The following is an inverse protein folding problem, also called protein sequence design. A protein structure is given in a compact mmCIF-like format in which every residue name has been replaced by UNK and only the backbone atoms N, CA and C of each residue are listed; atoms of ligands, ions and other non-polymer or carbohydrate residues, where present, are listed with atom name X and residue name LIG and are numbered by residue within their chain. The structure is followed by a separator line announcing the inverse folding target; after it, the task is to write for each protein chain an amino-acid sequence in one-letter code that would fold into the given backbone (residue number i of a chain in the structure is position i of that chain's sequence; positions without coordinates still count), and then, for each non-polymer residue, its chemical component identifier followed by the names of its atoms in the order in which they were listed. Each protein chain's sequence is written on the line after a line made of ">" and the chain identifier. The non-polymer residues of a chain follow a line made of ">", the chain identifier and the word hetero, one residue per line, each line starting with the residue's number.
data_IF_081764374229
#
_entry.id   IF_081764374229
#
_cell.length_a   1.000
_cell.length_b   1.000
_cell.length_c   1.000
_cell.angle_alpha   90.00
_cell.angle_beta   90.00
_cell.angle_gamma   90.00
#
_symmetry.space_group_name_H-M   'P 1'
#
loop_
_entity.id
_entity.type
_entity.pdbx_description
1 polymer ?
#
# COMPACT_ATOMS: atom_id res chain seq x y z
N UNK A 1 -7.01 -10.66 -7.04
CA UNK A 1 -8.29 -11.01 -6.18
C UNK A 1 -9.14 -9.59 -5.73
N UNK A 2 -10.19 -9.16 -6.37
CA UNK A 2 -10.54 -8.28 -5.46
C UNK A 2 -11.53 -8.44 -3.94
N UNK A 3 -11.36 -9.48 -3.74
CA UNK A 3 -11.99 -9.93 -2.02
C UNK A 3 -11.46 -9.11 -0.98
N UNK A 4 -10.13 -9.03 -1.50
CA UNK A 4 -8.60 -9.55 -0.34
C UNK A 4 -8.60 -7.66 -0.17
N UNK A 5 -8.82 -7.14 -1.21
CA UNK A 5 -8.61 -5.33 -1.32
C UNK A 5 -9.67 -5.12 -0.33
N UNK A 6 -10.94 -4.89 -0.39
CA UNK A 6 -12.03 -4.73 0.22
C UNK A 6 -11.93 -5.10 1.55
N UNK A 7 -10.93 -6.25 2.51
CA UNK A 7 -10.62 -6.10 3.68
C UNK A 7 -9.77 -5.46 4.02
N UNK A 8 -9.27 -5.26 3.06
CA UNK A 8 -7.76 -4.18 3.47
C UNK A 8 -8.04 -2.52 3.49
N UNK A 9 -9.40 -2.07 3.75
CA UNK A 9 -10.29 -1.08 3.79
C UNK A 9 -10.81 -1.17 4.96
N UNK A 10 -11.17 -2.32 5.49
CA UNK A 10 -11.55 -1.89 6.68
C UNK A 10 -11.12 -1.96 8.14
N UNK A 11 -9.92 -0.53 8.13
CA UNK A 11 -9.33 -0.26 9.04
C UNK A 11 -10.20 0.48 9.99
N UNK A 12 -9.90 0.45 11.43
CA UNK A 12 -10.26 1.27 12.36
C UNK A 12 -11.99 0.49 12.55
N UNK A 13 -12.83 -0.26 11.96
CA UNK A 13 -13.70 -1.34 12.12
C UNK A 13 -14.16 -2.43 12.81
N UNK A 14 -15.06 -2.21 13.70
CA UNK A 14 -15.37 -2.92 14.89
C UNK A 14 -16.11 -4.55 14.16
N UNK A 15 -15.01 -5.49 13.84
CA UNK A 15 -15.87 -6.85 13.60
C UNK A 15 -15.81 -8.44 14.48
N UNK A 16 -16.64 -8.97 14.21
CA UNK A 16 -16.68 -10.64 14.94
C UNK A 16 -15.87 -11.42 13.99
N UNK A 17 -15.24 -12.17 14.18
CA UNK A 17 -14.62 -12.98 13.53
C UNK A 17 -14.82 -14.37 14.03
N UNK A 18 -15.08 -15.60 13.26
CA UNK A 18 -14.99 -16.89 13.85
C UNK A 18 -13.98 -17.68 13.18
N UNK A 19 -13.34 -18.15 13.72
CA UNK A 19 -12.19 -19.10 13.45
C UNK A 19 -12.75 -20.62 13.52
N UNK A 20 -11.94 -21.08 12.33
CA UNK A 20 -12.15 -22.83 12.43
C UNK A 20 -12.61 -23.77 13.36
N UNK A 21 -11.88 -23.74 14.18
CA UNK A 21 -11.64 -24.11 15.91
C UNK A 21 -12.87 -23.86 16.38
N UNK A 22 -14.06 -22.95 15.94
CA UNK A 22 -14.96 -22.38 16.42
C UNK A 22 -15.05 -21.24 17.93
N UNK A 23 -13.64 -20.59 17.64
CA UNK A 23 -13.14 -19.36 18.85
C UNK A 23 -13.84 -18.13 18.07
N UNK A 24 -14.87 -17.76 18.51
CA UNK A 24 -15.54 -16.02 18.21
C UNK A 24 -14.23 -15.38 18.61
N UNK A 25 -13.81 -14.17 17.97
CA UNK A 25 -12.83 -13.08 17.64
C UNK A 25 -13.38 -12.18 17.70
N UNK A 26 -13.99 -10.92 18.67
CA UNK A 26 -14.61 -9.68 18.83
C UNK A 26 -13.76 -8.77 18.55
N UNK A 27 -13.31 -7.41 17.42
CA UNK A 27 -12.29 -6.36 17.80
C UNK A 27 -12.21 -5.58 16.98
N UNK A 28 -11.47 -4.30 16.79
CA UNK A 28 -11.15 -3.46 15.89
C UNK A 28 -10.28 -3.79 15.21
N UNK A 29 -10.77 -4.06 13.67
CA UNK A 29 -9.39 -3.92 12.81
C UNK A 29 -8.52 -2.82 12.69
N UNK A 30 -7.29 -3.40 13.05
CA UNK A 30 -6.23 -2.12 12.61
C UNK A 30 -5.31 -2.37 11.42
N UNK A 31 -5.19 -3.22 11.15
CA UNK A 31 -4.80 -3.86 9.22
C UNK A 31 -5.36 -5.24 9.14
N UNK A 32 -5.40 -5.63 7.68
CA UNK A 32 -5.61 -6.72 6.92
C UNK A 32 -4.32 -6.71 6.46
N UNK A 33 -3.96 -8.02 5.87
CA UNK A 33 -3.01 -8.33 4.81
C UNK A 33 -3.28 -9.11 3.62
N UNK A 34 -2.59 -9.19 2.68
CA UNK A 34 -2.91 -9.77 1.30
C UNK A 34 -3.38 -11.31 1.73
N UNK A 35 -2.93 -12.17 3.09
CA UNK A 35 -2.72 -13.13 3.40
C UNK A 35 -4.00 -13.39 4.30
N UNK A 36 -5.25 -12.35 4.18
CA UNK A 36 -6.23 -12.37 5.01
C UNK A 36 -5.44 -12.39 6.79
N UNK A 37 -4.15 -12.25 7.25
CA UNK A 37 -4.04 -12.16 8.54
C UNK A 37 -4.68 -10.49 9.49
N UNK A 38 -5.34 -10.66 9.73
CA UNK A 38 -6.17 -9.58 10.78
C UNK A 38 -5.52 -9.56 12.23
N UNK A 39 -4.72 -8.01 11.92
CA UNK A 39 -4.85 -7.47 13.18
C UNK A 39 -5.79 -6.97 13.92
N UNK A 40 -5.96 -7.08 15.30
CA UNK A 40 -6.97 -6.41 16.18
C UNK A 40 -6.46 -5.79 17.50
N UNK A 41 -6.98 -4.79 17.64
CA UNK A 41 -7.08 -3.88 19.31
C UNK A 41 -8.19 -4.35 19.82
N UNK A 42 -8.41 -3.82 20.91
CA UNK A 42 -9.49 -4.30 21.88
C UNK A 42 -10.12 -5.26 21.63
N UNK A 43 -9.78 -6.30 21.94
CA UNK A 43 -10.08 -7.62 21.55
C UNK A 43 -10.84 -8.62 22.86
N UNK A 44 -12.02 -9.02 22.36
CA UNK A 44 -12.90 -10.21 23.03
C UNK A 44 -12.89 -11.45 23.01
N UNK A 45 -12.07 -12.27 23.05
CA UNK A 45 -11.93 -13.52 22.52
C UNK A 45 -12.54 -14.77 23.50
N UNK A 46 -13.57 -15.40 22.92
CA UNK A 46 -14.38 -16.45 23.23
C UNK A 46 -14.28 -17.80 22.32
N UNK A 47 -13.06 -18.34 23.46
CA UNK A 47 -13.05 -19.99 22.95
C UNK A 47 -14.49 -20.96 23.35
N UNK A 48 -14.68 -21.62 22.43
CA UNK A 48 -15.79 -22.53 22.49
C UNK A 48 -15.95 -23.60 23.98
N UNK A 49 -16.68 -23.05 25.01
CA UNK A 49 -16.34 -23.72 26.17
C UNK A 49 -15.82 -23.56 26.81
N UNK A 50 -15.02 -22.48 26.95
CA UNK A 50 -14.36 -21.21 27.91
C UNK A 50 -15.07 -20.18 28.46
N UNK A 51 -14.78 -19.21 29.32
CA UNK A 51 -15.21 -17.86 29.90
C UNK A 51 -14.00 -16.65 28.18
N UNK A 52 -15.02 -15.76 28.24
CA UNK A 52 -14.13 -14.82 27.27
C UNK A 52 -13.61 -14.23 28.04
N UNK A 53 -12.24 -13.57 27.24
CA UNK A 53 -10.90 -13.44 27.66
C UNK A 53 -11.05 -11.93 26.81
N UNK A 54 -9.81 -10.92 27.85
CA UNK A 54 -10.16 -9.58 27.22
C UNK A 54 -8.32 -10.03 26.91
N UNK A 55 -7.75 -8.65 25.47
CA UNK A 55 -6.87 -8.84 25.34
C UNK A 55 -6.71 -7.23 24.11
N UNK A 56 -5.37 -6.84 24.77
CA UNK A 56 -5.15 -5.68 24.08
C UNK A 56 -5.07 -5.61 22.58
N UNK A 57 -3.89 -6.32 22.19
CA UNK A 57 -3.99 -6.50 20.85
C UNK A 57 -3.64 -8.06 20.24
N UNK A 58 -4.61 -8.99 19.29
CA UNK A 58 -4.20 -9.90 18.65
C UNK A 58 -3.64 -9.92 17.05
N UNK A 59 -3.31 -10.96 16.79
CA UNK A 59 -2.99 -11.43 15.58
C UNK A 59 -3.76 -12.95 14.83
N UNK A 60 -4.82 -12.88 13.85
CA UNK A 60 -5.27 -13.85 13.68
C UNK A 60 -4.74 -13.85 12.04
N UNK A 61 -3.96 -15.08 12.30
CA UNK A 61 -3.76 -16.24 10.81
C UNK A 61 -4.99 -15.48 10.24
N UNK A 62 -4.89 -15.70 8.68
CA UNK A 62 -6.18 -15.20 7.58
C UNK A 62 -6.63 -16.68 6.96
N UNK A 63 -5.66 -17.78 7.04
CA UNK A 63 -5.87 -19.70 6.90
C UNK A 63 -6.90 -20.15 8.16
N UNK A 64 -6.91 -19.38 9.08
CA UNK A 64 -7.52 -19.93 10.40
C UNK A 64 -9.36 -19.66 10.27
N UNK A 65 -9.19 -18.26 9.99
CA UNK A 65 -11.12 -17.24 9.65
C UNK A 65 -11.52 -18.58 9.04
N UNK A 66 -13.06 -18.56 9.08
CA UNK A 66 -13.91 -19.02 8.80
C UNK A 66 -14.73 -17.68 7.84
N UNK A 67 -15.16 -16.71 8.49
CA UNK A 67 -16.03 -15.88 7.85
C UNK A 67 -15.73 -14.57 8.29
N UNK A 68 -16.23 -13.53 8.34
CA UNK A 68 -16.15 -12.01 9.00
C UNK A 68 -17.69 -11.77 8.83
N UNK A 69 -17.78 -11.42 10.17
CA UNK A 69 -19.46 -10.40 10.67
C UNK A 69 -19.05 -8.97 10.70
N UNK A 70 -19.62 -8.38 9.75
CA UNK A 70 -19.37 -7.16 9.43
C UNK A 70 -20.42 -6.21 9.98
N UNK A 71 -20.11 -5.03 11.10
CA UNK A 71 -21.21 -3.88 10.94
C UNK A 71 -21.84 -4.24 9.95
N UNK A 72 -23.90 -3.66 10.17
CA UNK A 72 -25.23 -3.47 9.68
C UNK A 72 -24.67 -1.98 8.54
N UNK A 73 -23.57 -0.92 9.39
CA UNK A 73 -23.67 0.32 9.08
C UNK A 73 -22.71 0.40 8.67
N UNK A 74 -22.09 -0.61 7.80
CA UNK A 74 -20.60 -0.71 6.78
C UNK A 74 -21.08 -0.39 5.43
N UNK A 75 -20.90 0.54 4.71
CA UNK A 75 -21.76 0.83 3.17
C UNK A 75 -20.74 0.44 2.41
N UNK A 76 -21.36 -0.88 1.70
CA UNK A 76 -20.27 -1.83 1.13
C UNK A 76 -20.28 -1.22 -0.32
N UNK A 77 -20.85 -0.58 -0.71
CA UNK A 77 -21.17 -0.42 -2.44
C UNK A 77 -20.20 1.32 -2.26
N UNK A 78 -19.50 2.01 -1.38
CA UNK A 78 -18.45 2.72 -1.80
C UNK A 78 -16.90 2.21 -1.15
N UNK A 79 -17.11 0.88 -0.94
CA UNK A 79 -15.49 0.47 -0.72
C UNK A 79 -15.59 -0.98 -1.38
N UNK A 80 -16.40 -0.76 -2.40
CA UNK A 80 -16.45 -1.92 -3.71
C UNK A 80 -16.14 -0.90 -4.96
N UNK A 81 -15.91 0.26 -4.90
CA UNK A 81 -15.52 1.38 -6.01
C UNK A 81 -13.98 0.96 -6.16
N UNK A 82 -13.39 0.48 -7.07
CA UNK A 82 -12.16 0.80 -7.32
C UNK A 82 -11.94 2.11 -7.83
N UNK A 83 -11.11 2.73 -7.19
CA UNK A 83 -10.30 4.00 -7.31
C UNK A 83 -9.49 3.93 -8.86
N UNK A 84 -9.89 4.05 -9.60
CA UNK A 84 -9.01 3.96 -11.12
C UNK A 84 -7.52 4.93 -10.52
N UNK A 85 -6.80 3.61 -11.47
CA UNK A 85 -5.44 3.64 -11.06
C UNK A 85 -4.97 5.53 -10.92
N UNK A 86 -4.70 6.07 -9.76
CA UNK A 86 -3.66 7.43 -9.81
C UNK A 86 -2.87 7.04 -10.40
N UNK A 87 -2.42 7.21 -11.62
CA UNK A 87 -1.36 6.94 -12.24
C UNK A 87 -0.25 7.98 -11.67
N UNK A 88 0.84 7.75 -10.99
CA UNK A 88 1.36 8.59 -10.19
C UNK A 88 2.11 8.94 -11.38
N UNK A 89 2.38 10.14 -11.57
CA UNK A 89 3.18 10.95 -13.14
C UNK A 89 4.50 10.31 -12.62
N UNK A 90 4.93 9.29 -13.43
CA UNK A 90 6.65 9.28 -13.77
C UNK A 90 7.17 10.24 -13.86
N UNK A 91 7.87 10.68 -12.62
CA UNK A 91 8.67 12.23 -12.89
C UNK A 91 9.96 12.27 -14.13
N UNK A 92 9.64 13.14 -15.27
CA UNK A 92 10.00 12.80 -16.06
C UNK A 92 12.04 12.40 -15.69
N UNK A 93 12.32 11.24 -16.31
CA UNK A 93 13.77 10.94 -16.16
C UNK A 93 14.09 11.84 -17.19
N UNK A 94 14.94 12.88 -16.97
CA UNK A 94 15.96 13.76 -17.60
C UNK A 94 16.85 13.17 -18.00
N UNK A 95 16.79 12.02 -19.07
CA UNK A 95 17.05 11.64 -20.66
C UNK A 95 18.34 12.40 -21.07
N UNK A 96 19.51 12.91 -20.74
CA UNK A 96 20.74 13.08 -21.46
C UNK A 96 20.27 13.70 -22.60
N UNK A 97 19.73 14.75 -23.14
CA UNK A 97 19.77 14.66 -24.98
C UNK A 97 20.21 16.10 -24.72
N UNK A 98 21.62 16.10 -24.74
CA UNK A 98 22.60 17.03 -25.21
C UNK A 98 23.95 17.17 -25.57
N UNK A 99 24.47 15.62 -25.75
CA UNK A 99 25.56 15.30 -26.36
C UNK A 99 26.02 15.52 -27.96
N UNK A 100 25.07 16.94 -28.34
CA UNK A 100 25.69 17.36 -29.88
C UNK A 100 26.00 18.73 -29.55
N UNK A 101 26.07 19.66 -28.55
CA UNK A 101 26.53 20.93 -28.82
C UNK A 101 27.80 20.89 -28.03
N UNK A 102 28.25 20.15 -27.39
CA UNK A 102 29.74 20.55 -26.94
C UNK A 102 31.18 19.85 -28.06
N UNK A 103 30.79 19.30 -28.74
CA UNK A 103 31.80 19.43 -30.36
C UNK A 103 31.87 20.69 -31.37
N UNK A 104 30.70 21.43 -30.96
CA UNK A 104 30.70 22.66 -32.63
C UNK A 104 31.16 23.97 -31.52
N UNK A 105 31.05 24.07 -29.89
CA UNK A 105 32.33 24.99 -29.23
C UNK A 105 33.35 24.97 -29.29
N UNK A 106 33.85 23.66 -29.59
CA UNK A 106 35.50 23.27 -29.14
C UNK A 106 36.24 23.68 -30.63
N UNK A 107 35.67 23.45 -31.55
CA UNK A 107 36.26 23.87 -32.91
C UNK A 107 36.00 25.15 -33.39
N UNK A 108 35.42 26.04 -33.07
CA UNK A 108 35.73 28.03 -32.89
C UNK A 108 36.67 28.26 -32.17
N UNK A 109 37.09 28.18 -30.97
CA UNK A 109 37.96 28.59 -30.36
C UNK A 109 39.30 28.39 -30.24
N UNK A 110 39.45 26.76 -31.33
CA UNK A 110 41.34 26.70 -31.81
C UNK A 110 40.78 27.98 -33.03
N UNK A 111 40.00 28.60 -33.65
CA UNK A 111 40.25 28.42 -35.37
C UNK A 111 40.36 30.35 -35.09
N UNK A 112 40.01 30.88 -33.87
CA UNK A 112 40.15 32.17 -33.21
C UNK A 112 41.68 32.87 -32.52
N UNK A 113 41.89 31.61 -31.97
CA UNK A 113 43.33 31.77 -31.29
C UNK A 113 44.43 31.56 -32.35
N UNK A 114 43.93 31.29 -33.57
CA UNK A 114 45.25 31.14 -34.28
C UNK A 114 45.62 32.12 -35.72
N UNK A 115 44.57 33.16 -35.65
CA UNK A 115 44.24 34.32 -36.51
C UNK A 115 45.11 35.56 -35.71
N UNK A 116 45.04 36.05 -34.65
CA UNK A 116 45.68 36.88 -33.77
C UNK A 116 47.14 36.21 -33.39
N UNK A 117 48.11 35.86 -33.68
CA UNK A 117 49.42 35.72 -33.48
C UNK A 117 50.10 35.79 -34.67
N UNK A 118 49.71 36.14 -35.73
CA UNK A 118 50.31 36.53 -37.14
C UNK A 118 50.18 37.94 -37.60
N UNK A 119 50.31 38.87 -36.56
CA UNK A 119 50.13 40.19 -36.41
C UNK A 119 51.15 41.16 -35.65
N UNK A 120 52.02 40.41 -35.55
CA UNK A 120 53.64 40.58 -34.91
C UNK A 120 54.78 40.47 -35.80
#
# INVERSE_FOLDING_TARGET
>A
MKLVRFLMKLNNETVSIELKNGTVVHGTITGVDISMNTHLKTVKLTVKGKNPVTLDHLSVRGNNIRYYILPDSLNLETLLVEETPRVKPKKPTAGIANLFAALVTFKCYILFHFQYTIDC
#
